data_IF_384292293391
#
_entry.id   IF_384292293391
#
_cell.length_a   1.000
_cell.length_b   1.000
_cell.length_c   1.000
_cell.angle_alpha   90.00
_cell.angle_beta   90.00
_cell.angle_gamma   90.00
#
_symmetry.space_group_name_H-M   'P 1'
#
loop_
_entity.id
_entity.type
_entity.pdbx_description
1 polymer ?
#
# COMPACT_ATOMS: atom_id res chain seq x y z
N UNK A 1 -4.84 -1.00 6.85
CA UNK A 1 -5.91 -0.74 7.60
C UNK A 1 -5.99 -1.37 9.04
N UNK A 2 -5.86 -2.86 9.12
CA UNK A 2 -5.98 -3.71 10.15
C UNK A 2 -5.83 -3.38 11.43
N UNK A 3 -4.42 -2.63 11.70
CA UNK A 3 -3.35 -2.93 12.66
C UNK A 3 -4.04 -0.70 13.44
N UNK A 4 -4.50 -0.15 12.61
CA UNK A 4 -4.81 1.01 12.63
C UNK A 4 -5.57 1.32 14.09
N UNK A 5 -6.72 0.61 13.79
CA UNK A 5 -8.04 0.28 15.38
C UNK A 5 -7.09 0.27 16.43
N UNK A 6 -6.41 -1.78 16.97
CA UNK A 6 -6.06 -2.09 17.99
C UNK A 6 -4.87 -0.93 18.52
N UNK A 7 -4.47 -0.35 17.51
CA UNK A 7 -2.89 0.80 17.52
C UNK A 7 -3.85 1.96 18.41
N UNK A 8 -4.89 3.03 17.68
CA UNK A 8 -5.28 3.64 18.37
C UNK A 8 -5.81 3.79 19.68
N UNK A 9 -6.58 2.16 19.96
CA UNK A 9 -7.02 1.84 21.17
C UNK A 9 -6.06 1.11 22.24
N UNK A 10 -5.01 1.41 22.02
CA UNK A 10 -3.87 1.22 22.67
C UNK A 10 -3.54 -0.62 23.11
N UNK A 11 -4.00 -1.41 22.00
CA UNK A 11 -3.21 -3.11 22.33
C UNK A 11 -2.10 -3.05 21.90
N UNK A 12 -2.06 -4.02 22.70
CA UNK A 12 -0.30 -4.58 22.73
C UNK A 12 0.28 -4.58 21.52
N UNK A 13 1.71 -4.49 21.33
CA UNK A 13 2.15 -5.14 20.04
C UNK A 13 2.15 -6.50 19.84
N UNK A 14 2.07 -7.36 20.65
CA UNK A 14 1.63 -8.87 20.64
C UNK A 14 0.50 -9.15 20.55
N UNK A 15 -0.63 -8.08 20.63
CA UNK A 15 -2.09 -8.80 20.21
C UNK A 15 -2.06 -9.46 18.77
N UNK A 16 -2.71 -10.50 19.11
CA UNK A 16 -3.07 -11.17 17.59
C UNK A 16 -3.14 -10.00 16.18
N UNK A 17 -4.31 -9.52 16.73
CA UNK A 17 -4.43 -8.14 15.49
C UNK A 17 -3.81 -7.38 14.68
N UNK A 18 -2.52 -7.62 15.68
CA UNK A 18 -1.26 -7.02 15.16
C UNK A 18 -0.35 -7.72 14.72
N UNK A 19 -0.07 -9.08 15.30
CA UNK A 19 0.86 -9.93 14.99
C UNK A 19 0.65 -10.74 13.55
N UNK A 20 -0.69 -11.36 13.55
CA UNK A 20 -1.14 -11.86 12.13
C UNK A 20 -1.07 -10.73 11.33
N UNK A 21 -1.36 -9.74 10.71
CA UNK A 21 -0.92 -8.88 9.66
C UNK A 21 0.60 -8.91 9.41
N UNK A 22 1.45 -8.65 10.80
CA UNK A 22 2.67 -8.56 10.33
C UNK A 22 3.42 -9.49 10.19
N UNK A 23 3.13 -10.77 10.37
CA UNK A 23 4.04 -11.95 10.19
C UNK A 23 3.39 -12.30 8.47
N UNK A 24 2.50 -11.96 8.32
CA UNK A 24 2.00 -12.09 6.58
C UNK A 24 2.88 -11.09 5.64
N UNK A 25 3.12 -9.80 6.21
CA UNK A 25 4.35 -8.14 5.32
C UNK A 25 5.50 -8.86 5.49
N UNK A 26 5.79 -9.80 6.58
CA UNK A 26 7.57 -10.43 6.85
C UNK A 26 7.56 -11.29 6.16
N UNK A 27 6.86 -12.27 5.90
CA UNK A 27 6.65 -13.49 4.85
C UNK A 27 6.88 -12.98 3.30
N UNK A 28 5.96 -12.09 2.94
CA UNK A 28 6.28 -11.23 1.81
C UNK A 28 7.06 -10.71 1.54
N UNK A 29 7.65 -10.03 2.65
CA UNK A 29 8.83 -8.99 2.26
C UNK A 29 10.14 -10.14 2.16
N UNK A 30 10.59 -11.05 2.75
CA UNK A 30 11.11 -11.64 2.83
C UNK A 30 11.30 -12.07 1.06
N UNK A 31 9.83 -13.29 0.68
CA UNK A 31 10.18 -13.48 -0.51
C UNK A 31 9.87 -12.55 -1.58
N UNK A 32 9.56 -11.44 -1.63
CA UNK A 32 10.28 -10.01 -2.43
C UNK A 32 11.68 -9.86 -2.45
N UNK A 33 12.54 -10.12 -1.17
CA UNK A 33 14.13 -9.82 -1.53
C UNK A 33 14.84 -11.03 -2.01
N UNK A 34 14.39 -12.14 -1.35
CA UNK A 34 14.82 -13.34 -2.23
C UNK A 34 14.59 -13.48 -3.67
N UNK A 35 13.63 -13.07 -4.28
CA UNK A 35 13.09 -13.52 -5.60
C UNK A 35 14.09 -11.83 -6.42
N UNK A 36 14.26 -10.85 -5.70
CA UNK A 36 15.08 -9.61 -6.66
C UNK A 36 16.37 -9.76 -6.47
N UNK A 37 16.92 -10.63 -5.38
CA UNK A 37 18.09 -10.74 -5.54
C UNK A 37 18.55 -12.16 -6.40
N UNK A 38 17.43 -12.54 -7.15
CA UNK A 38 18.24 -13.34 -8.10
C UNK A 38 17.87 -12.99 -9.68
N UNK A 39 17.59 -11.31 -9.46
CA UNK A 39 17.76 -10.92 -10.99
C UNK A 39 19.32 -10.51 -10.99
N UNK A 40 19.76 -11.19 -12.16
CA UNK A 40 21.65 -10.87 -12.10
C UNK A 40 22.10 -9.38 -13.00
N UNK A 41 23.39 -9.45 -13.22
CA UNK A 41 23.70 -8.28 -13.95
C UNK A 41 22.60 -7.33 -15.15
N UNK A 42 22.20 -6.04 -14.88
CA UNK A 42 21.82 -5.47 -15.64
C UNK A 42 22.86 -4.69 -16.41
N UNK A 43 23.92 -4.47 -16.31
CA UNK A 43 24.77 -3.45 -17.02
C UNK A 43 24.25 -3.48 -18.63
N UNK A 44 24.00 -2.28 -19.23
CA UNK A 44 23.77 -2.42 -20.76
C UNK A 44 22.44 -2.55 -21.27
N UNK A 45 21.82 -2.60 -19.98
CA UNK A 45 20.46 -2.41 -20.39
C UNK A 45 19.19 -1.46 -19.29
N UNK A 46 19.18 -0.32 -20.26
CA UNK A 46 18.53 0.64 -18.82
C UNK A 46 17.57 0.58 -18.37
N UNK A 47 16.99 -0.12 -19.18
CA UNK A 47 15.16 -0.49 -18.38
C UNK A 47 15.25 -1.32 -17.17
N UNK A 48 16.20 -2.27 -17.48
CA UNK A 48 17.07 -3.16 -16.58
C UNK A 48 17.40 -2.27 -15.23
N UNK A 49 18.18 -1.52 -15.71
CA UNK A 49 19.00 -0.51 -14.36
C UNK A 49 17.73 0.27 -13.87
N UNK A 50 16.95 0.68 -14.34
CA UNK A 50 15.93 1.68 -13.42
C UNK A 50 15.07 0.67 -12.85
N UNK A 51 14.87 -0.28 -12.93
CA UNK A 51 14.39 -1.47 -12.44
C UNK A 51 14.96 -1.75 -11.36
N UNK A 52 16.72 -2.32 -11.35
CA UNK A 52 17.08 -2.42 -10.21
C UNK A 52 17.48 -1.38 -9.37
N UNK A 53 17.35 0.12 -9.60
CA UNK A 53 17.25 1.54 -9.27
C UNK A 53 15.62 1.39 -7.98
N UNK A 54 14.68 1.01 -8.73
CA UNK A 54 13.49 0.83 -7.62
C UNK A 54 13.16 -0.13 -7.19
N UNK A 55 14.09 -1.45 -7.15
CA UNK A 55 13.81 -2.36 -6.51
C UNK A 55 14.96 -2.04 -5.20
N UNK A 56 15.98 -1.11 -5.16
CA UNK A 56 16.70 -1.10 -3.76
C UNK A 56 16.38 0.10 -2.85
N UNK A 57 15.77 0.89 -3.92
CA UNK A 57 14.60 2.04 -3.35
C UNK A 57 14.08 0.87 -2.39
N UNK A 58 13.13 0.27 -2.86
CA UNK A 58 12.09 -0.80 -2.13
C UNK A 58 12.70 -1.20 -0.92
N UNK A 59 13.67 -2.44 -1.11
CA UNK A 59 14.43 -3.18 -0.13
C UNK A 59 14.57 -1.97 1.00
N UNK A 60 15.67 -1.05 0.88
CA UNK A 60 15.84 0.07 1.58
C UNK A 60 14.31 0.79 2.62
N UNK A 61 13.38 0.98 1.84
CA UNK A 61 11.85 0.88 2.29
C UNK A 61 11.60 -0.20 3.38
N UNK A 62 11.34 -1.39 3.50
CA UNK A 62 11.69 -2.51 3.46
C UNK A 62 11.98 -2.58 4.73
N UNK A 63 13.39 -2.26 4.48
CA UNK A 63 14.27 -2.30 5.90
C UNK A 63 13.68 -1.56 6.74
N UNK A 64 13.12 -0.25 6.71
CA UNK A 64 12.07 0.79 8.01
C UNK A 64 11.09 -0.14 8.37
N UNK A 65 10.84 -1.25 7.64
CA UNK A 65 9.33 -1.65 8.49
C UNK A 65 8.99 -1.42 10.08
N UNK A 66 10.19 -1.97 10.09
CA UNK A 66 10.57 -2.36 11.78
C UNK A 66 10.56 -1.18 12.88
N UNK A 67 11.36 0.02 12.08
CA UNK A 67 11.06 1.04 12.65
C UNK A 67 10.09 1.70 12.74
N UNK A 68 9.43 1.21 11.24
CA UNK A 68 7.65 1.98 11.17
C UNK A 68 7.13 1.60 12.37
N UNK A 69 7.20 0.17 12.89
CA UNK A 69 6.13 -0.78 12.98
C UNK A 69 6.43 -0.24 14.59
N UNK A 70 7.30 -0.04 15.25
CA UNK A 70 8.34 0.27 16.26
C UNK A 70 7.57 2.33 17.06
N UNK A 71 7.57 2.87 15.75
CA UNK A 71 7.38 4.41 16.38
C UNK A 71 6.14 4.54 16.14
N UNK A 72 5.38 3.40 15.77
CA UNK A 72 3.81 3.56 16.12
C UNK A 72 3.59 3.61 17.02
N UNK A 73 4.41 2.87 18.42
CA UNK A 73 3.78 2.68 19.62
C UNK A 73 4.52 3.78 20.66
N UNK A 74 5.05 4.51 20.25
CA UNK A 74 5.96 5.68 20.72
C UNK A 74 4.38 6.25 21.18
N UNK A 75 4.66 6.99 22.76
CA UNK A 75 3.58 7.97 23.39
C UNK A 75 3.62 8.64 22.00
N UNK A 76 2.19 9.22 22.18
CA UNK A 76 2.17 10.57 21.13
C UNK A 76 2.48 11.00 19.27
N UNK A 77 2.83 9.03 18.84
CA UNK A 77 3.28 8.76 17.51
C UNK A 77 1.95 9.35 16.96
N UNK A 78 1.81 10.21 15.91
CA UNK A 78 0.84 10.44 14.68
C UNK A 78 0.03 9.08 13.89
N UNK A 79 -0.73 8.73 14.56
CA UNK A 79 -1.12 7.46 13.66
C UNK A 79 -1.17 7.72 12.13
N UNK A 80 -1.60 9.45 11.41
CA UNK A 80 -1.03 9.52 9.95
C UNK A 80 0.18 9.39 9.65
N UNK A 81 0.84 9.32 10.95
CA UNK A 81 2.83 9.19 9.99
C UNK A 81 2.57 7.61 9.72
N UNK A 82 1.90 6.76 10.49
CA UNK A 82 2.19 5.40 10.54
C UNK A 82 1.71 4.84 9.04
N UNK A 83 0.26 5.92 8.80
CA UNK A 83 -0.50 5.19 7.46
C UNK A 83 0.18 5.57 6.24
N UNK A 84 0.50 6.87 6.18
CA UNK A 84 1.63 7.33 5.07
C UNK A 84 2.81 6.88 4.61
N UNK A 85 3.33 6.56 5.52
CA UNK A 85 4.74 5.75 5.40
C UNK A 85 4.48 4.31 4.65
N UNK A 86 3.40 3.89 4.92
CA UNK A 86 2.90 2.38 4.85
C UNK A 86 2.63 2.47 3.24
N UNK A 87 1.80 3.62 3.01
CA UNK A 87 1.09 3.79 1.45
C UNK A 87 2.39 4.74 0.58
N UNK A 88 3.12 4.84 0.86
CA UNK A 88 4.66 5.19 0.37
C UNK A 88 4.85 4.07 -0.08
N UNK A 89 5.51 3.20 0.27
CA UNK A 89 5.74 1.95 0.52
C UNK A 89 5.25 1.30 -0.67
N UNK A 90 3.75 0.99 -0.65
CA UNK A 90 2.80 0.57 -1.46
C UNK A 90 2.73 1.15 -2.52
N UNK A 91 2.59 2.35 -2.54
CA UNK A 91 2.91 3.03 -4.37
C UNK A 91 3.89 2.99 -4.72
N UNK A 92 5.42 2.64 -4.11
CA UNK A 92 6.71 2.57 -5.03
C UNK A 92 6.68 1.35 -5.53
N UNK A 93 6.12 -0.16 -4.59
CA UNK A 93 5.67 -1.40 -5.37
C UNK A 93 4.95 -1.46 -6.53
N UNK A 94 3.92 -0.54 -6.28
CA UNK A 94 2.98 -0.39 -7.53
C UNK A 94 3.67 0.35 -8.99
N UNK A 95 4.38 1.28 -8.48
CA UNK A 95 5.34 2.08 -9.30
C UNK A 95 6.55 0.93 -10.63
N UNK A 96 6.78 -0.17 -9.57
CA UNK A 96 7.90 -1.51 -9.54
C UNK A 96 6.79 -2.14 -10.62
N UNK A 97 5.97 -2.79 -10.35
CA UNK A 97 4.61 -3.51 -11.51
C UNK A 97 5.11 -2.76 -12.73
N UNK A 98 4.39 -1.85 -13.04
CA UNK A 98 4.05 -0.88 -14.02
C UNK A 98 5.80 -0.67 -15.14
N UNK A 99 6.55 0.00 -14.21
CA UNK A 99 7.99 -0.48 -14.65
C UNK A 99 8.39 -1.87 -15.23
N UNK A 100 8.59 -2.59 -14.73
CA UNK A 100 8.70 -4.44 -15.46
C UNK A 100 7.62 -4.64 -16.51
N UNK A 101 6.41 -4.24 -16.57
CA UNK A 101 5.65 -4.45 -17.70
C UNK A 101 5.70 -3.38 -18.93
N UNK A 102 6.45 -2.28 -18.95
CA UNK A 102 6.70 -1.11 -19.47
C UNK A 102 8.28 -1.93 -20.41
N UNK A 103 9.37 -2.78 -19.50
CA UNK A 103 10.19 -3.23 -19.97
C UNK A 103 9.91 -4.44 -20.93
N UNK A 104 9.06 -4.82 -20.69
CA UNK A 104 8.38 -6.22 -21.63
C UNK A 104 7.81 -5.96 -23.10
N UNK A 105 8.07 -4.50 -23.16
CA UNK A 105 7.26 -4.33 -24.59
C UNK A 105 6.29 -4.76 -25.16
N UNK A 106 5.48 -5.85 -24.46
CA UNK A 106 4.03 -6.46 -24.54
C UNK A 106 2.78 -5.62 -24.10
N UNK A 107 2.45 -4.84 -25.40
CA UNK A 107 0.95 -4.23 -25.00
C UNK A 107 -0.17 -4.47 -24.16
N UNK A 108 -0.18 -5.66 -23.92
CA UNK A 108 -1.72 -6.21 -23.35
C UNK A 108 -0.60 -6.75 -21.95
N UNK A 109 0.30 -7.10 -21.78
CA UNK A 109 0.98 -7.07 -20.51
C UNK A 109 0.63 -5.16 -19.81
N UNK A 110 1.52 -4.42 -20.82
CA UNK A 110 1.15 -3.04 -20.17
C UNK A 110 0.13 -2.81 -19.62
N UNK A 111 -0.90 -3.21 -20.99
CA UNK A 111 -2.81 -2.34 -20.36
C UNK A 111 -3.21 -3.49 -19.03
N UNK A 112 -2.56 -4.63 -18.68
CA UNK A 112 -3.01 -5.29 -18.02
C UNK A 112 -2.32 -4.71 -16.70
N UNK A 113 -1.15 -4.45 -16.54
CA UNK A 113 -0.57 -4.33 -15.49
C UNK A 113 -1.02 -2.87 -14.87
N UNK A 114 -1.22 -2.13 -16.10
CA UNK A 114 -1.75 -0.52 -15.38
C UNK A 114 -2.96 -0.57 -15.04
N UNK A 115 -4.14 -1.35 -15.52
CA UNK A 115 -5.21 -1.96 -14.87
C UNK A 115 -4.95 -2.07 -13.68
N UNK A 116 -4.11 -3.21 -13.17
CA UNK A 116 -3.93 -3.93 -11.91
C UNK A 116 -3.23 -3.04 -10.67
N UNK A 117 -2.58 -1.83 -11.48
CA UNK A 117 -2.17 -0.84 -10.69
C UNK A 117 -2.87 -0.11 -10.05
N UNK A 118 -4.16 0.47 -11.00
CA UNK A 118 -4.78 1.27 -10.87
C UNK A 118 -5.98 0.91 -10.10
N UNK A 119 -6.53 -0.23 -10.48
CA UNK A 119 -7.37 -1.02 -9.04
C UNK A 119 -6.66 -0.89 -7.58
N UNK A 120 -5.38 -1.43 -7.39
CA UNK A 120 -4.21 -1.93 -6.37
C UNK A 120 -4.55 -0.77 -5.31
N UNK A 121 -4.39 0.55 -6.70
CA UNK A 121 -4.22 2.00 -5.75
C UNK A 121 -5.43 2.47 -4.90
N UNK A 122 -6.75 2.46 -5.91
CA UNK A 122 -7.96 2.31 -5.64
C UNK A 122 -7.98 1.62 -4.37
N UNK A 123 -7.74 0.29 -4.09
CA UNK A 123 -8.11 -0.23 -2.72
C UNK A 123 -6.95 0.01 -1.82
N UNK A 124 -5.67 0.66 -1.29
CA UNK A 124 -4.79 1.09 -0.81
C UNK A 124 -5.89 2.82 -0.14
N UNK A 125 -6.08 3.45 -1.05
CA UNK A 125 -6.60 5.07 -0.55
C UNK A 125 -7.94 4.14 0.21
N UNK A 126 -9.33 3.16 -0.40
CA UNK A 126 -9.83 3.02 0.31
C UNK A 126 -9.45 2.42 2.32
N UNK A 127 -8.28 1.94 1.53
CA UNK A 127 -7.75 1.14 2.68
C UNK A 127 -7.18 2.06 3.72
N UNK A 128 -6.25 3.43 3.50
CA UNK A 128 -6.11 4.66 3.93
C UNK A 128 -6.92 5.35 4.62
N UNK A 129 -8.65 5.05 3.87
CA UNK A 129 -10.00 5.38 4.75
C UNK A 129 -10.45 5.07 5.64
N UNK A 130 -10.06 3.74 5.46
CA UNK A 130 -10.22 2.71 7.05
C UNK A 130 -9.64 2.90 7.87
N UNK A 131 -8.02 2.93 7.59
CA UNK A 131 -7.79 3.01 8.84
C UNK A 131 -7.45 4.55 9.86
N UNK A 132 -7.88 5.67 8.90
CA UNK A 132 -8.11 6.63 9.73
C UNK A 132 -9.75 6.35 10.12
N UNK A 133 -10.89 6.00 9.90
CA UNK A 133 -11.80 5.98 10.60
C UNK A 133 -11.68 4.86 11.75
N UNK A 134 -11.15 3.45 11.14
CA UNK A 134 -10.24 2.88 12.74
C UNK A 134 -9.88 3.15 13.78
N UNK A 135 -8.58 4.40 13.14
CA UNK A 135 -7.74 4.82 14.04
C UNK A 135 -8.69 5.98 15.19
N UNK A 136 -9.79 6.46 14.95
CA UNK A 136 -10.62 7.19 15.24
C UNK A 136 -11.85 6.98 16.30
N UNK A 137 -12.12 5.67 15.80
CA UNK A 137 -13.18 4.87 16.43
C UNK A 137 -12.68 4.58 17.91
N UNK A 138 -13.13 4.78 18.62
CA UNK A 138 -13.33 4.51 20.03
C UNK A 138 -13.10 2.70 20.34
N UNK A 139 -12.33 2.31 21.71
CA UNK A 139 -12.53 0.57 21.56
C UNK A 139 -11.61 0.53 22.49
N UNK A 140 -11.87 -1.02 23.32
CA UNK A 140 -10.80 -0.93 24.30
C UNK A 140 -10.73 -0.40 25.38
N UNK A 141 -9.25 0.50 25.40
CA UNK A 141 -9.37 1.36 26.86
C UNK A 141 -9.55 3.02 26.68
N UNK A 142 -9.53 3.81 25.51
CA UNK A 142 -10.27 4.53 24.67
C UNK A 142 -11.62 4.68 24.66
N UNK A 143 -12.37 5.63 25.33
CA UNK A 143 -13.95 5.60 25.49
C UNK A 143 -14.21 6.83 24.39
N UNK A 144 -13.51 7.79 24.17
CA UNK A 144 -13.70 9.22 23.49
C UNK A 144 -13.40 9.01 21.89
N UNK A 145 -14.20 8.84 20.70
CA UNK A 145 -13.92 9.13 19.48
C UNK A 145 -13.36 10.22 19.39
N UNK A 146 -11.87 9.84 18.52
CA UNK A 146 -11.01 11.19 17.72
C UNK A 146 -10.89 11.65 16.47
N UNK A 147 -11.45 12.32 16.00
CA UNK A 147 -11.03 12.90 14.55
C UNK A 147 -10.66 14.45 14.35
N UNK A 148 -9.80 14.55 14.30
CA UNK A 148 -9.37 16.03 14.11
C UNK A 148 -9.58 16.78 12.78
N UNK A 149 -9.49 18.08 12.80
CA UNK A 149 -9.62 18.53 11.23
C UNK A 149 -8.32 17.81 10.23
N UNK A 150 -7.00 17.26 10.26
CA UNK A 150 -6.10 17.20 9.83
C UNK A 150 -6.47 15.44 9.15
N UNK A 151 -7.41 15.08 10.06
CA UNK A 151 -7.43 13.41 9.98
C UNK A 151 -8.68 13.40 9.08
N UNK A 152 -9.22 14.46 8.76
CA UNK A 152 -10.92 14.32 7.98
C UNK A 152 -9.59 15.07 7.04
N UNK A 153 -9.36 15.30 6.66
CA UNK A 153 -8.89 16.08 5.06
C UNK A 153 -8.25 15.16 4.83
N UNK A 154 -7.34 14.41 5.15
CA UNK A 154 -6.62 13.34 5.21
C UNK A 154 -7.50 12.37 4.10
N UNK A 155 -8.61 11.50 5.23
CA UNK A 155 -9.45 10.49 4.91
C UNK A 155 -9.94 11.11 3.27
N UNK A 156 -10.60 12.44 3.28
CA UNK A 156 -11.01 13.15 2.39
C UNK A 156 -10.30 13.28 0.73
N UNK A 157 -9.07 13.46 1.21
CA UNK A 157 -8.12 13.56 0.36
C UNK A 157 -7.94 11.83 -0.38
N UNK A 158 -8.06 10.92 0.24
CA UNK A 158 -8.17 9.56 0.11
C UNK A 158 -9.05 9.15 -0.79
N UNK A 159 -10.43 9.71 -0.02
CA UNK A 159 -11.41 9.54 -1.01
C UNK A 159 -11.74 10.20 -2.48
N UNK A 160 -11.04 11.40 -2.32
CA UNK A 160 -10.90 11.91 -3.75
C UNK A 160 -9.67 10.77 -5.01
N UNK A 161 -8.69 10.39 -4.21
CA UNK A 161 -7.70 9.66 -4.86
C UNK A 161 -8.24 8.32 -5.12
N UNK A 162 -9.03 7.47 -4.47
CA UNK A 162 -10.18 6.63 -4.40
C UNK A 162 -10.87 6.60 -5.95
N UNK A 163 -11.67 7.55 -5.54
CA UNK A 163 -12.28 7.76 -7.11
C UNK A 163 -11.47 8.12 -8.66
N UNK A 164 -10.88 8.81 -8.20
CA UNK A 164 -9.92 8.85 -9.47
C UNK A 164 -9.36 7.61 -10.14
N UNK A 165 -8.73 6.68 -9.18
CA UNK A 165 -8.03 5.70 -9.38
C UNK A 165 -9.04 4.64 -10.16
N UNK A 166 -10.40 4.20 -9.05
CA UNK A 166 -11.32 3.64 -9.92
C UNK A 166 -11.55 4.23 -11.48
N UNK A 167 -11.96 5.30 -11.73
CA UNK A 167 -12.07 6.13 -13.18
C UNK A 167 -11.27 4.89 -13.76
N UNK A 168 -9.88 5.31 -13.67
CA UNK A 168 -8.84 5.27 -14.40
C UNK A 168 -8.44 3.74 -14.57
N UNK A 169 -8.75 2.99 -13.39
CA UNK A 169 -9.14 0.96 -13.89
C UNK A 169 -10.19 1.03 -14.82
N UNK A 170 -11.30 1.52 -14.87
CA UNK A 170 -12.60 1.56 -15.98
C UNK A 170 -12.47 1.65 -17.18
N UNK A 171 -11.16 3.01 -17.48
CA UNK A 171 -11.50 3.24 -18.69
C UNK A 171 -9.87 2.28 -19.04
N UNK A 172 -9.21 2.22 -18.47
CA UNK A 172 -7.53 1.20 -18.78
C UNK A 172 -7.97 -0.23 -19.22
N UNK A 173 -8.89 -0.89 -17.70
CA UNK A 173 -9.53 -2.47 -18.30
C UNK A 173 -10.29 -2.33 -19.49
N UNK A 174 -11.03 -1.36 -19.68
CA UNK A 174 -12.25 -1.16 -21.01
C UNK A 174 -11.65 -1.57 -21.96
N UNK A 175 -10.05 -0.58 -21.92
CA UNK A 175 -9.58 -0.93 -23.52
C UNK A 175 -8.68 -2.67 -23.52
N UNK A 176 -8.89 -3.64 -22.45
CA UNK A 176 -8.70 -4.94 -23.04
C UNK A 176 -9.93 -5.58 -23.30
N UNK A 177 -11.23 -5.32 -23.42
CA UNK A 177 -12.14 -5.98 -24.17
C UNK A 177 -13.11 -6.55 -23.28
N UNK A 178 -12.84 -6.59 -21.78
CA UNK A 178 -13.07 -7.17 -20.73
C UNK A 178 -13.94 -5.65 -19.63
N UNK A 179 -15.23 -6.19 -19.07
CA UNK A 179 -16.06 -5.73 -18.25
C UNK A 179 -15.56 -5.25 -16.98
N UNK A 180 -15.16 -4.55 -16.01
CA UNK A 180 -14.40 -3.75 -14.83
C UNK A 180 -15.48 -4.35 -13.79
N UNK A 181 -16.92 -4.30 -13.81
CA UNK A 181 -18.12 -4.40 -13.33
C UNK A 181 -17.45 -5.66 -12.19
N UNK A 182 -17.60 -7.04 -12.79
CA UNK A 182 -17.10 -8.33 -11.88
C UNK A 182 -16.17 -8.30 -10.96
N UNK A 183 -15.00 -7.35 -11.38
CA UNK A 183 -14.07 -7.34 -10.57
C UNK A 183 -13.63 -5.93 -9.59
N UNK A 184 -14.96 -5.47 -9.61
CA UNK A 184 -15.67 -4.15 -8.65
C UNK A 184 -16.25 -4.78 -7.63
N UNK A 185 -16.51 -5.71 -7.41
CA UNK A 185 -17.94 -6.21 -6.70
C UNK A 185 -16.73 -6.32 -5.05
N UNK A 186 -17.84 -6.57 -3.80
CA UNK A 186 -17.55 -5.15 -3.15
C UNK A 186 -15.77 -4.64 -2.73
N UNK A 187 -15.75 -3.56 -3.11
CA UNK A 187 -14.07 -3.01 -2.37
C UNK A 187 -14.56 -2.75 -0.92
#
# INVERSE_FOLDING_TARGET
DQSAGPLSNKSKPTDYKVTGPRDKTDRAKDAFLDETDSIGDSEGDEALESIHASISQIASQLGTIRTIRKTAYEEGAPSLNTIDQYNQLITSLLSLSQDMAQATSNPDMIKRTRALAAFSSAKEYASVQRAVIAAALPGGSVKEPHLNPNDRQFGSNALAKESRALTSFKTIYGTTGESAEELMAPL
#
